data_IF_887222632915
#
_entry.id   IF_887222632915
#
_cell.length_a   1.000
_cell.length_b   1.000
_cell.length_c   1.000
_cell.angle_alpha   90.00
_cell.angle_beta   90.00
_cell.angle_gamma   90.00
#
_symmetry.space_group_name_H-M   'P 1'
#
loop_
_entity.id
_entity.type
_entity.pdbx_description
1 polymer ?
#
# COMPACT_ATOMS: atom_id res chain seq x y z
N UNK A 1 -5.60 -15.00 -8.78
CA UNK A 1 -6.20 -14.10 -7.73
C UNK A 1 -6.60 -12.60 -9.06
N UNK A 2 -7.50 -12.44 -8.66
CA UNK A 2 -7.65 -11.33 -9.37
C UNK A 2 -6.99 -9.90 -9.00
N UNK A 3 -6.36 -9.07 -9.60
CA UNK A 3 -5.73 -8.22 -10.04
C UNK A 3 -6.37 -6.75 -10.63
N UNK A 4 -6.21 -5.78 -9.61
CA UNK A 4 -6.37 -4.56 -10.92
C UNK A 4 -5.89 -3.87 -12.13
N UNK A 5 -6.25 -3.25 -12.81
CA UNK A 5 -5.60 -2.91 -13.74
C UNK A 5 -4.48 -2.24 -13.48
N UNK A 6 -2.96 -1.91 -14.02
CA UNK A 6 -2.23 -1.08 -12.71
C UNK A 6 -1.89 -0.07 -14.13
N UNK A 7 -1.34 0.84 -13.95
CA UNK A 7 -0.83 2.03 -14.52
C UNK A 7 0.31 2.36 -13.67
N UNK A 8 1.59 3.03 -14.30
CA UNK A 8 2.78 4.06 -14.21
C UNK A 8 2.32 4.65 -13.03
N UNK A 9 3.09 5.24 -11.72
CA UNK A 9 3.29 6.55 -11.14
C UNK A 9 3.76 7.25 -12.15
N UNK A 10 3.00 8.71 -11.94
CA UNK A 10 3.96 10.20 -12.47
C UNK A 10 5.24 10.50 -11.94
N UNK A 11 5.97 10.94 -12.77
CA UNK A 11 6.84 11.53 -11.72
C UNK A 11 6.78 12.88 -10.96
N UNK A 12 5.68 13.58 -10.93
CA UNK A 12 5.97 14.56 -9.96
C UNK A 12 4.85 13.91 -8.97
N UNK A 13 4.57 12.75 -9.32
CA UNK A 13 4.10 11.74 -7.69
C UNK A 13 5.29 11.71 -6.81
N UNK A 14 6.79 11.78 -7.45
CA UNK A 14 7.61 11.31 -5.96
C UNK A 14 7.96 11.74 -5.38
N UNK A 15 8.41 11.90 -3.72
CA UNK A 15 8.43 12.76 -3.29
C UNK A 15 10.31 12.18 -2.34
N UNK A 16 10.85 13.26 -1.74
CA UNK A 16 12.33 12.48 -1.43
C UNK A 16 12.06 12.21 -0.29
N UNK A 17 12.61 11.02 0.62
CA UNK A 17 12.01 10.17 1.73
C UNK A 17 13.47 10.21 2.35
N UNK A 18 13.85 10.04 3.48
CA UNK A 18 14.82 10.17 4.41
C UNK A 18 15.39 8.84 4.50
N UNK A 19 15.24 8.01 4.25
CA UNK A 19 15.65 6.37 4.14
C UNK A 19 14.43 5.28 3.64
N UNK A 20 15.07 4.27 3.18
CA UNK A 20 14.08 3.78 2.05
C UNK A 20 13.30 2.89 3.24
N UNK A 21 12.27 2.09 1.98
CA UNK A 21 11.09 1.23 2.90
C UNK A 21 11.63 0.15 3.43
N UNK A 22 11.18 -0.33 4.67
CA UNK A 22 11.96 -2.21 5.48
C UNK A 22 11.02 -2.79 4.12
N UNK A 23 11.39 -3.80 4.04
CA UNK A 23 11.00 -5.01 2.95
C UNK A 23 9.81 -5.12 3.45
N UNK A 24 8.83 -5.61 2.79
CA UNK A 24 6.97 -6.12 2.56
C UNK A 24 7.43 -6.72 3.56
N UNK A 25 5.55 -6.89 3.97
CA UNK A 25 5.48 -7.66 5.40
C UNK A 25 4.80 -8.73 4.41
N UNK A 26 4.77 -9.86 4.75
CA UNK A 26 4.21 -11.25 4.44
C UNK A 26 2.77 -11.13 5.13
N UNK A 27 1.55 -11.28 4.50
CA UNK A 27 0.71 -11.59 5.20
C UNK A 27 -0.26 -12.45 4.75
N UNK A 28 -1.77 -12.59 5.59
CA UNK A 28 -2.41 -14.40 4.93
C UNK A 28 -3.40 -12.97 4.37
N UNK A 29 -4.10 -14.07 3.70
CA UNK A 29 -4.94 -13.28 2.18
C UNK A 29 -5.82 -13.96 3.02
N UNK A 30 -7.10 -13.15 2.81
CA UNK A 30 -8.49 -13.57 3.63
C UNK A 30 -9.19 -14.29 1.82
N UNK A 31 -10.35 -14.88 2.34
CA UNK A 31 -10.89 -15.88 1.21
C UNK A 31 -11.83 -14.41 0.66
N UNK A 32 -11.24 -14.40 -1.08
CA UNK A 32 -11.96 -13.68 -2.16
C UNK A 32 -13.47 -13.21 -1.50
N UNK A 33 -14.05 -12.38 -1.10
CA UNK A 33 -15.62 -11.99 -1.00
C UNK A 33 -16.17 -12.59 -2.39
N UNK A 34 -17.49 -12.71 -2.27
CA UNK A 34 -18.56 -12.13 -3.11
C UNK A 34 -18.61 -11.14 -4.18
N UNK A 35 -18.80 -11.34 -5.28
CA UNK A 35 -18.95 -10.18 -6.66
C UNK A 35 -17.60 -10.30 -7.45
N UNK A 36 -16.75 -8.90 -7.74
CA UNK A 36 -15.91 -9.03 -8.64
C UNK A 36 -14.95 -7.82 -8.15
N UNK A 37 -14.54 -8.69 -6.80
CA UNK A 37 -13.37 -7.60 -6.14
C UNK A 37 -11.90 -8.14 -7.16
N UNK A 38 -11.02 -7.28 -6.78
CA UNK A 38 -9.75 -7.46 -6.83
C UNK A 38 -8.62 -7.40 -5.20
N UNK A 39 -7.59 -7.86 -5.67
CA UNK A 39 -6.72 -7.80 -4.35
C UNK A 39 -5.60 -6.64 -4.89
N UNK A 40 -5.26 -5.91 -3.26
CA UNK A 40 -4.39 -4.79 -3.50
C UNK A 40 -3.62 -5.47 -2.01
N UNK A 41 -2.00 -5.97 -2.67
CA UNK A 41 -0.74 -6.09 -1.99
C UNK A 41 -0.91 -4.91 -1.13
N UNK A 42 -0.29 -5.26 0.23
CA UNK A 42 0.44 -4.63 1.38
C UNK A 42 1.11 -3.25 0.87
N UNK A 43 1.46 -2.36 1.43
CA UNK A 43 2.33 -1.15 0.91
C UNK A 43 2.56 -0.44 2.16
N UNK A 44 3.82 0.22 1.99
CA UNK A 44 4.18 1.19 2.73
C UNK A 44 3.66 2.40 2.17
N UNK A 45 3.31 3.18 3.00
CA UNK A 45 2.90 4.71 3.02
C UNK A 45 4.61 5.22 4.13
N UNK A 46 4.95 6.86 3.41
CA UNK A 46 5.04 7.57 4.09
C UNK A 46 4.75 8.72 4.95
N UNK A 47 5.10 8.65 6.26
CA UNK A 47 4.13 9.61 7.19
C UNK A 47 4.73 11.27 6.96
N UNK A 48 5.78 11.45 6.31
CA UNK A 48 6.64 12.29 6.69
C UNK A 48 8.50 12.21 7.25
N UNK A 49 8.02 11.06 8.25
CA UNK A 49 9.18 11.00 9.00
C UNK A 49 9.31 9.51 9.18
N UNK A 50 8.53 8.67 9.22
CA UNK A 50 8.65 7.04 8.95
C UNK A 50 7.47 6.44 8.31
N UNK A 51 7.93 5.26 8.48
CA UNK A 51 7.03 4.28 7.21
C UNK A 51 5.81 3.66 8.26
N UNK A 52 4.51 3.79 6.98
CA UNK A 52 4.08 3.04 8.02
C UNK A 52 3.11 1.70 7.42
N UNK A 53 2.87 0.83 7.60
CA UNK A 53 2.44 -0.68 6.73
C UNK A 53 0.84 0.02 6.56
N UNK A 54 0.40 -0.57 5.33
CA UNK A 54 -1.12 -0.55 4.61
C UNK A 54 -1.17 -1.94 4.66
N UNK A 55 -2.60 -2.60 5.16
CA UNK A 55 -2.36 -4.31 5.23
C UNK A 55 -3.62 -3.92 3.59
N UNK A 56 -3.29 -5.44 2.68
CA UNK A 56 -3.58 -5.73 1.63
C UNK A 56 -5.03 -5.94 2.15
N UNK A 57 -5.72 -5.64 0.91
CA UNK A 57 -7.19 -5.67 0.80
C UNK A 57 -7.60 -6.23 -0.24
N UNK A 58 -8.93 -6.89 -0.27
CA UNK A 58 -9.90 -7.10 -1.21
C UNK A 58 -10.54 -5.66 -1.47
N UNK A 59 -10.89 -5.43 -2.67
CA UNK A 59 -11.37 -3.64 -3.09
C UNK A 59 -12.67 -4.26 -4.51
N UNK A 60 -13.56 -3.40 -4.59
CA UNK A 60 -13.85 -3.10 -5.80
C UNK A 60 -14.03 -1.84 -6.51
N UNK A 61 -12.97 -1.79 -7.93
CA UNK A 61 -12.50 -0.96 -8.15
C UNK A 61 -13.73 -0.14 -8.84
N UNK A 62 -13.63 1.15 -9.34
CA UNK A 62 -14.58 1.90 -10.03
C UNK A 62 -14.98 1.32 -11.22
N UNK A 63 -15.28 1.66 -12.23
CA UNK A 63 -15.36 1.38 -13.58
C UNK A 63 -14.13 2.16 -14.19
N UNK A 64 -13.22 1.33 -15.02
CA UNK A 64 -12.51 2.23 -16.13
C UNK A 64 -11.26 2.68 -14.75
N UNK A 65 -11.39 2.28 -13.59
CA UNK A 65 -10.33 2.70 -12.45
C UNK A 65 -8.75 1.96 -12.80
N UNK A 66 -7.64 2.89 -12.59
CA UNK A 66 -6.37 1.71 -12.77
C UNK A 66 -5.71 2.44 -11.50
N UNK A 67 -4.98 1.55 -10.88
CA UNK A 67 -3.88 1.60 -9.55
C UNK A 67 -2.73 1.80 -9.91
N UNK A 68 -2.05 2.94 -9.28
CA UNK A 68 -0.30 2.88 -9.92
C UNK A 68 -0.02 2.69 -8.36
N UNK A 69 0.39 1.24 -7.87
CA UNK A 69 1.24 1.04 -7.52
C UNK A 69 2.43 2.09 -6.59
N UNK A 70 2.36 1.66 -5.12
CA UNK A 70 3.50 2.66 -4.45
C UNK A 70 5.10 2.11 -5.23
N UNK A 71 5.98 2.76 -5.06
CA UNK A 71 7.35 2.65 -5.79
C UNK A 71 8.04 3.59 -5.45
N UNK A 72 9.52 3.07 -5.48
CA UNK A 72 11.32 3.84 -4.50
C UNK A 72 11.59 4.24 -5.83
N UNK A 73 12.31 5.25 -6.27
CA UNK A 73 14.03 5.41 -7.11
C UNK A 73 15.00 6.03 -6.28
N UNK A 74 15.77 5.72 -6.49
CA UNK A 74 16.73 6.45 -6.17
C UNK A 74 17.65 6.95 -6.96
N UNK A 75 17.88 8.03 -6.97
CA UNK A 75 19.19 9.16 -8.14
C UNK A 75 20.68 8.28 -7.92
N UNK A 76 21.27 9.25 -8.82
CA UNK A 76 22.71 8.82 -8.93
C UNK A 76 23.64 9.38 -7.75
N UNK A 77 23.10 9.96 -6.60
CA UNK A 77 23.58 10.31 -5.18
C UNK A 77 22.86 9.56 -4.38
N UNK A 78 22.25 8.47 -4.58
CA UNK A 78 21.95 7.83 -3.60
C UNK A 78 20.48 8.69 -3.20
N UNK A 79 19.86 9.92 -3.26
CA UNK A 79 18.77 9.70 -2.73
C UNK A 79 17.58 8.99 -3.17
N UNK A 80 16.86 8.98 -2.12
CA UNK A 80 15.40 7.87 -2.14
C UNK A 80 14.60 9.11 -2.40
N UNK A 81 13.56 8.36 -3.52
CA UNK A 81 12.05 8.88 -4.07
C UNK A 81 11.15 8.04 -3.74
N UNK A 82 9.53 8.18 -3.49
CA UNK A 82 8.80 7.22 -3.24
C UNK A 82 7.62 8.31 -3.38
N UNK A 83 6.83 7.79 -4.27
CA UNK A 83 5.24 7.64 -4.47
C UNK A 83 4.22 6.60 -3.92
N UNK A 84 3.20 7.21 -3.33
CA UNK A 84 2.15 6.25 -2.60
C UNK A 84 1.61 5.70 -3.65
N UNK A 85 0.71 4.46 -3.48
CA UNK A 85 0.01 3.58 -4.32
C UNK A 85 -1.50 5.14 -4.22
N UNK A 86 -1.89 4.56 -5.35
CA UNK A 86 -3.03 5.58 -6.01
C UNK A 86 -3.70 4.62 -6.87
N UNK A 87 -5.15 5.42 -6.37
CA UNK A 87 -6.54 5.13 -7.53
C UNK A 87 -6.50 6.03 -8.56
N UNK A 88 -6.22 5.98 -9.86
CA UNK A 88 -6.82 6.87 -11.36
C UNK A 88 -7.40 6.65 -11.67
N UNK A 89 -8.90 7.69 -12.60
CA UNK A 89 -9.60 7.16 -13.56
C UNK A 89 -9.31 7.20 -14.46
N UNK A 90 -10.49 7.06 -15.18
CA UNK A 90 -10.21 6.95 -16.78
C UNK A 90 -9.01 8.00 -17.34
N UNK A 91 -9.39 9.04 -16.72
CA UNK A 91 -8.42 10.53 -17.74
C UNK A 91 -7.23 10.22 -16.74
N UNK A 92 -6.72 9.64 -15.54
CA UNK A 92 -5.37 9.58 -14.78
C UNK A 92 -5.63 10.37 -13.77
N UNK A 93 -6.46 11.52 -13.21
CA UNK A 93 -6.66 12.18 -11.93
C UNK A 93 -7.11 11.05 -10.69
N UNK A 94 -6.65 11.40 -9.72
CA UNK A 94 -7.05 10.53 -8.47
C UNK A 94 -8.20 10.59 -7.94
N UNK A 95 -8.32 8.97 -7.29
CA UNK A 95 -9.69 8.87 -7.35
C UNK A 95 -9.14 8.79 -5.55
N UNK A 96 -10.69 8.59 -4.90
CA UNK A 96 -10.62 8.38 -3.18
C UNK A 96 -10.21 6.87 -3.16
N UNK A 97 -9.68 6.25 -2.34
CA UNK A 97 -9.72 4.47 -2.14
C UNK A 97 -10.93 4.05 -2.27
N UNK A 98 -10.39 3.03 -2.97
CA UNK A 98 -12.27 2.07 -2.56
C UNK A 98 -12.54 1.46 -0.97
N UNK A 99 -13.66 1.49 -0.74
CA UNK A 99 -13.59 0.95 0.86
C UNK A 99 -12.84 -1.20 0.99
N UNK A 100 -11.95 -1.15 1.80
CA UNK A 100 -11.98 -2.85 1.93
C UNK A 100 -13.23 -3.94 2.40
N UNK A 101 -13.07 -4.97 1.79
CA UNK A 101 -14.05 -5.55 1.85
C UNK A 101 -13.85 -6.57 2.61
N UNK A 102 -12.25 -6.96 2.89
CA UNK A 102 -11.73 -7.92 3.63
C UNK A 102 -10.36 -7.41 4.13
N UNK A 103 -9.49 -7.64 4.93
CA UNK A 103 -8.31 -6.84 5.07
C UNK A 103 -6.83 -7.99 5.06
N UNK A 104 -6.02 -8.16 4.79
CA UNK A 104 -5.26 -8.85 5.43
C UNK A 104 -4.50 -8.91 6.45
N UNK A 105 -3.80 -9.72 7.25
CA UNK A 105 -2.99 -9.42 8.44
C UNK A 105 -1.55 -10.11 8.15
N UNK A 106 -0.96 -9.70 9.26
CA UNK A 106 0.43 -10.01 9.45
C UNK A 106 -0.05 -11.73 9.66
N UNK A 107 1.10 -12.23 9.10
CA UNK A 107 1.67 -13.77 8.95
C UNK A 107 1.98 -13.68 10.63
N UNK A 108 1.84 -14.80 11.56
CA UNK A 108 2.04 -15.44 12.62
C UNK A 108 3.60 -15.43 12.49
N UNK A 109 4.55 -14.91 13.27
CA UNK A 109 5.85 -15.28 13.28
C UNK A 109 6.95 -13.65 12.52
N UNK A 110 5.64 -12.69 11.53
CA UNK A 110 6.44 -11.74 11.17
C UNK A 110 6.60 -10.62 12.24
N UNK A 111 8.12 -10.51 11.77
CA UNK A 111 8.42 -9.22 12.39
C UNK A 111 9.08 -8.33 11.94
N UNK A 112 8.67 -8.26 10.64
CA UNK A 112 9.13 -7.17 10.21
C UNK A 112 8.20 -5.29 10.20
N UNK A 113 8.23 -5.82 11.29
CA UNK A 113 7.75 -4.06 11.72
C UNK A 113 8.68 -3.24 12.47
N UNK A 114 8.89 -1.57 11.75
CA UNK A 114 9.76 -0.80 11.68
C UNK A 114 9.48 -0.14 13.36
N UNK A 115 8.55 -0.63 13.73
CA UNK A 115 8.26 0.02 14.96
C UNK A 115 8.31 -0.90 16.17
N UNK A 116 8.65 -0.94 16.64
CA UNK A 116 8.49 -2.31 17.63
C UNK A 116 6.88 -2.47 17.27
N UNK A 117 6.48 -2.19 17.01
CA UNK A 117 5.65 -2.28 16.26
C UNK A 117 4.63 -1.86 15.91
N UNK A 118 3.96 -1.91 16.53
CA UNK A 118 3.04 -1.12 16.25
C UNK A 118 2.22 -1.17 16.00
N UNK A 119 2.20 -0.77 15.81
CA UNK A 119 0.82 0.12 16.45
C UNK A 119 0.59 -0.41 15.94
N UNK A 120 0.50 -0.07 15.83
CA UNK A 120 -0.34 0.28 16.55
C UNK A 120 -0.94 0.25 15.98
N UNK A 121 -0.65 -0.54 16.09
CA UNK A 121 -1.16 0.29 15.87
C UNK A 121 -1.48 0.36 16.03
N UNK A 122 -1.27 -0.42 16.44
CA UNK A 122 -1.70 0.13 16.13
C UNK A 122 -1.75 -0.23 15.26
N UNK A 123 -1.22 -0.36 15.43
CA UNK A 123 -1.98 0.17 15.67
C UNK A 123 -2.00 0.20 15.01
N UNK A 124 -1.94 -0.18 15.14
CA UNK A 124 -2.59 0.08 14.96
C UNK A 124 -2.55 -0.52 14.54
N UNK A 125 -2.48 -0.85 15.19
CA UNK A 125 -2.51 -0.46 15.14
C UNK A 125 -3.48 -0.91 14.51
N UNK A 126 -3.24 -1.43 14.50
CA UNK A 126 -3.38 -0.97 14.43
C UNK A 126 -3.87 -1.67 13.72
N UNK A 127 -3.56 -2.39 14.22
CA UNK A 127 -3.36 -1.68 14.19
C UNK A 127 -3.85 -1.80 13.99
N UNK A 128 -3.21 -2.37 14.24
CA UNK A 128 -2.98 -2.01 13.79
C UNK A 128 -2.97 -2.12 14.34
N UNK A 129 -2.79 -2.45 14.60
CA UNK A 129 -2.38 -2.41 14.20
C UNK A 129 -2.42 -2.21 14.64
N UNK A 130 -2.02 -2.38 14.66
CA UNK A 130 -2.63 -2.07 14.85
C UNK A 130 -2.87 -1.71 15.19
#
# INVERSE_FOLDING_TARGET
MPRPKYAQQKTASLTQVGYPPPPARVELIPAQPPGHPVWLDGEWAWTGSKWAWTVGRWVVPRQGATFSPWTTVRDDRGNVYFANGVWNDATGQPLPPPPALASGRARAGDVTSPEGANEKTGVPSSGLYP
#
